data_IF_398812128970
#
_entry.id   IF_398812128970
#
_cell.length_a   1.000
_cell.length_b   1.000
_cell.length_c   1.000
_cell.angle_alpha   90.00
_cell.angle_beta   90.00
_cell.angle_gamma   90.00
#
_symmetry.space_group_name_H-M   'P 1'
#
loop_
_entity.id
_entity.type
_entity.pdbx_description
1 polymer ?
#
# COMPACT_ATOMS: atom_id res chain seq x y z
N UNK A 1 23.03 23.34 7.71
CA UNK A 1 23.35 22.32 7.64
C UNK A 1 21.56 21.97 6.85
N UNK A 2 21.91 21.99 5.48
CA UNK A 2 20.67 20.92 4.36
C UNK A 2 20.37 19.83 5.08
N UNK A 3 18.85 19.80 5.50
CA UNK A 3 18.57 18.88 5.95
C UNK A 3 18.65 17.21 5.13
N UNK A 4 19.50 15.99 6.43
CA UNK A 4 20.09 15.27 5.59
C UNK A 4 18.20 14.14 4.91
N UNK A 5 18.41 14.51 4.16
CA UNK A 5 17.88 13.52 2.46
C UNK A 5 18.72 12.18 2.66
N UNK A 6 18.02 11.32 3.64
CA UNK A 6 18.33 9.57 3.52
C UNK A 6 17.65 9.30 2.53
N UNK A 7 18.64 9.03 1.42
CA UNK A 7 18.04 8.18 0.07
C UNK A 7 17.93 6.38 0.99
N UNK A 8 16.37 6.50 1.70
CA UNK A 8 16.21 4.99 1.88
C UNK A 8 15.76 4.26 0.69
N UNK A 9 16.54 3.18 0.47
CA UNK A 9 16.53 2.48 -0.91
C UNK A 9 15.67 1.25 -0.40
N UNK A 10 14.45 0.83 -1.98
CA UNK A 10 13.10 0.33 -1.67
C UNK A 10 13.49 -1.38 -0.72
N UNK A 11 14.62 -1.54 -1.01
CA UNK A 11 15.29 -3.06 -0.25
C UNK A 11 15.46 -2.77 1.53
N UNK A 12 14.96 -1.75 1.97
CA UNK A 12 14.65 -1.66 3.32
C UNK A 12 13.72 -1.28 3.66
N UNK A 13 12.60 -1.25 2.64
CA UNK A 13 11.43 -0.90 2.76
C UNK A 13 10.28 -2.92 2.92
N UNK A 14 10.10 -2.29 4.13
CA UNK A 14 9.37 -3.95 5.12
C UNK A 14 8.08 -4.05 4.63
N UNK A 15 7.58 -4.80 4.04
CA UNK A 15 6.06 -5.43 3.40
C UNK A 15 5.21 -4.81 4.83
N UNK A 16 3.94 -4.38 3.85
CA UNK A 16 2.71 -4.14 5.07
C UNK A 16 2.45 -5.39 5.98
N UNK A 17 1.87 -5.64 6.79
CA UNK A 17 1.89 -6.71 7.88
C UNK A 17 0.22 -7.49 7.31
N UNK A 18 0.39 -8.55 6.89
CA UNK A 18 -1.14 -9.17 6.22
C UNK A 18 -2.44 -8.56 6.95
N UNK A 19 -2.61 -8.38 7.99
CA UNK A 19 -3.39 -7.91 9.54
C UNK A 19 -3.78 -6.79 8.19
N UNK A 20 -2.89 -5.51 8.26
CA UNK A 20 -3.12 -4.54 7.49
C UNK A 20 -3.40 -4.70 6.23
N UNK A 21 -2.81 -5.12 5.67
CA UNK A 21 -3.25 -5.35 4.05
C UNK A 21 -4.68 -5.54 3.83
N UNK A 22 -5.22 -6.50 4.78
CA UNK A 22 -6.80 -7.48 4.75
C UNK A 22 -7.52 -5.80 5.08
N UNK A 23 -7.29 -5.41 6.52
CA UNK A 23 -8.10 -4.08 6.56
C UNK A 23 -8.10 -3.08 6.18
N UNK A 24 -6.89 -2.63 5.30
CA UNK A 24 -6.93 -1.64 4.52
C UNK A 24 -7.84 -1.99 2.76
N UNK A 25 -7.91 -3.37 2.12
CA UNK A 25 -8.40 -3.68 0.88
C UNK A 25 -10.10 -3.59 1.58
N UNK A 26 -10.39 -4.12 2.63
CA UNK A 26 -11.82 -3.48 3.58
C UNK A 26 -12.22 -2.04 3.32
N UNK A 27 -11.24 -1.37 3.67
CA UNK A 27 -11.39 -0.17 3.50
C UNK A 27 -11.62 0.30 2.05
N UNK A 28 -10.49 0.19 0.93
CA UNK A 28 -10.32 0.61 0.00
C UNK A 28 -11.52 -0.01 -0.80
N UNK A 29 -11.76 -1.37 -0.79
CA UNK A 29 -13.28 -1.55 -1.61
C UNK A 29 -14.39 -0.91 -1.04
N UNK A 30 -15.06 -0.43 0.51
CA UNK A 30 -15.85 0.25 0.96
C UNK A 30 -16.06 1.56 0.31
N UNK A 31 -14.75 2.25 -0.12
CA UNK A 31 -14.76 4.02 -0.51
C UNK A 31 -14.15 4.41 -1.88
N UNK A 32 -13.68 3.23 -2.26
CA UNK A 32 -13.20 3.45 -3.94
C UNK A 32 -14.48 3.49 -4.87
N UNK A 33 -14.37 4.32 -5.70
CA UNK A 33 -15.48 4.78 -6.66
C UNK A 33 -15.79 4.13 -7.58
N UNK A 34 -14.76 3.56 -7.94
CA UNK A 34 -14.35 2.66 -9.38
C UNK A 34 -13.28 1.71 -8.94
N UNK A 35 -13.14 0.20 -9.95
CA UNK A 35 -12.00 -0.94 -9.88
C UNK A 35 -10.65 0.16 -10.00
N UNK A 36 -10.46 1.19 -10.83
CA UNK A 36 -8.97 1.57 -11.32
C UNK A 36 -8.62 2.53 -9.88
N UNK A 37 -9.58 3.28 -9.01
CA UNK A 37 -9.30 3.83 -7.55
C UNK A 37 -8.67 2.72 -6.85
N UNK A 38 -9.48 1.71 -6.62
CA UNK A 38 -9.29 0.75 -6.10
C UNK A 38 -7.26 0.13 -6.00
N UNK A 39 -7.05 0.18 -7.59
CA UNK A 39 -6.22 -0.56 -7.72
C UNK A 39 -5.21 0.60 -7.84
N UNK A 40 -5.36 2.03 -8.07
CA UNK A 40 -4.70 3.19 -7.72
C UNK A 40 -4.00 3.24 -5.88
N UNK A 41 -5.15 3.20 -5.24
CA UNK A 41 -5.14 2.80 -3.81
C UNK A 41 -4.23 1.71 -3.26
N UNK A 42 -4.75 0.57 -3.54
CA UNK A 42 -3.75 -0.41 -2.94
C UNK A 42 -2.26 -0.27 -3.88
N UNK A 43 -2.23 0.48 -5.26
CA UNK A 43 -0.57 0.29 -5.22
C UNK A 43 -0.18 1.48 -4.61
N UNK A 44 -0.46 2.42 -4.36
CA UNK A 44 0.14 3.33 -3.22
C UNK A 44 0.32 2.68 -1.68
N UNK A 45 -0.38 1.89 -1.29
CA UNK A 45 0.25 1.23 0.46
C UNK A 45 1.02 -0.06 -0.11
N UNK A 46 1.47 -0.11 -1.12
CA UNK A 46 2.41 -1.44 -1.53
C UNK A 46 1.85 -2.98 -1.34
N UNK A 47 -0.03 -2.68 -1.50
CA UNK A 47 -0.76 -3.90 -1.41
C UNK A 47 -0.75 -4.56 -2.80
N UNK A 48 -0.79 -5.96 -3.42
CA UNK A 48 -0.60 -6.60 -3.89
C UNK A 48 -2.36 -6.24 -4.22
N UNK A 49 -2.96 -6.36 -5.48
CA UNK A 49 -4.28 -6.44 -5.63
C UNK A 49 -4.59 -8.04 -5.49
N UNK A 50 -5.33 -9.02 -4.74
CA UNK A 50 -5.78 -10.24 -5.15
C UNK A 50 -4.84 -11.55 -4.55
N UNK A 51 -3.53 -11.21 -3.14
CA UNK A 51 -3.19 -12.30 -2.93
C UNK A 51 -4.10 -12.94 -1.97
N UNK A 52 -4.70 -13.51 -2.09
CA UNK A 52 -5.57 -14.80 -1.75
C UNK A 52 -4.67 -15.43 -0.41
N UNK A 53 -4.91 -15.98 0.08
CA UNK A 53 -4.21 -16.56 1.29
C UNK A 53 -4.27 -18.36 0.75
#
# INVERSE_FOLDING_TARGET
MPPKTTDIADEELEPVADETANSARRVVAAYATDADECRMLLSMLGIAPGENA
#
